data_IF_381412614913
#
_entry.id   IF_381412614913
#
_cell.length_a   1.000
_cell.length_b   1.000
_cell.length_c   1.000
_cell.angle_alpha   90.00
_cell.angle_beta   90.00
_cell.angle_gamma   90.00
#
_symmetry.space_group_name_H-M   'P 1'
#
loop_
_entity.id
_entity.type
_entity.pdbx_description
1 polymer ?
#
# COMPACT_ATOMS: atom_id res chain seq x y z
N UNK A 1 6.54 28.00 8.58
CA UNK A 1 7.05 26.57 7.57
C UNK A 1 5.80 25.98 7.41
N UNK A 2 5.18 25.64 8.04
CA UNK A 2 4.08 24.61 7.71
C UNK A 2 2.52 25.32 6.28
N UNK A 3 2.54 26.26 6.76
CA UNK A 3 1.70 27.43 6.05
C UNK A 3 2.48 27.80 4.65
N UNK A 4 3.48 28.03 4.36
CA UNK A 4 3.96 27.88 3.03
C UNK A 4 4.25 26.61 2.63
N UNK A 5 4.26 25.37 2.67
CA UNK A 5 3.98 24.07 2.15
C UNK A 5 2.68 23.80 2.10
N UNK A 6 1.78 24.59 2.49
CA UNK A 6 0.18 24.42 2.15
C UNK A 6 0.06 25.13 1.19
N UNK A 7 0.17 26.15 0.74
CA UNK A 7 0.70 27.32 -0.40
C UNK A 7 1.06 27.01 -1.33
N UNK A 8 2.39 26.20 -1.21
CA UNK A 8 3.10 25.70 -1.99
C UNK A 8 2.48 24.66 -2.66
N UNK A 9 1.23 23.50 -1.89
CA UNK A 9 0.73 22.55 -2.50
C UNK A 9 -0.36 22.85 -3.14
N UNK A 10 -1.08 24.17 -2.59
CA UNK A 10 -2.32 24.72 -3.43
C UNK A 10 -1.72 25.44 -4.81
N UNK A 11 -0.60 26.05 -5.03
CA UNK A 11 -0.22 26.86 -6.40
C UNK A 11 0.35 25.55 -6.93
N UNK A 12 0.91 23.98 -6.56
CA UNK A 12 1.26 23.06 -7.66
C UNK A 12 -0.21 22.28 -8.07
N UNK A 13 -1.75 22.24 -7.14
CA UNK A 13 -2.53 21.73 -7.52
C UNK A 13 -3.11 23.31 -8.46
N UNK A 14 -3.48 24.21 -8.90
CA UNK A 14 -3.63 25.38 -9.67
C UNK A 14 -2.98 26.00 -10.69
N UNK A 15 -1.83 24.94 -11.00
CA UNK A 15 -0.98 25.01 -12.06
C UNK A 15 -1.72 23.71 -13.21
N UNK A 16 -2.53 22.89 -12.95
CA UNK A 16 -2.86 21.82 -13.51
C UNK A 16 -3.68 22.18 -14.85
N UNK A 17 -4.09 23.45 -14.78
CA UNK A 17 -5.49 23.56 -15.56
C UNK A 17 -4.78 23.89 -17.14
N UNK A 18 -3.27 24.00 -17.48
CA UNK A 18 -2.90 23.73 -18.93
C UNK A 18 -2.68 22.48 -19.68
N UNK A 19 -2.50 21.33 -18.21
CA UNK A 19 -2.21 19.98 -18.98
C UNK A 19 -3.31 18.96 -18.63
N UNK A 20 -4.45 19.20 -18.44
CA UNK A 20 -5.87 18.50 -18.09
C UNK A 20 -5.99 17.18 -18.50
N UNK A 21 -5.48 17.17 -20.06
CA UNK A 21 -5.43 15.80 -20.58
C UNK A 21 -4.05 14.55 -20.07
N UNK A 22 -3.21 15.17 -19.61
CA UNK A 22 -1.88 14.56 -19.03
C UNK A 22 -2.01 13.90 -17.52
N UNK A 23 -2.54 14.59 -16.60
CA UNK A 23 -2.62 14.12 -15.17
C UNK A 23 -4.08 13.67 -14.73
N UNK A 24 -3.89 13.05 -14.35
CA UNK A 24 -5.43 12.79 -13.71
C UNK A 24 -5.29 12.68 -12.01
N UNK A 25 -5.83 13.22 -11.30
CA UNK A 25 -5.98 13.14 -9.74
C UNK A 25 -6.64 12.45 -9.55
N UNK A 26 -7.01 11.51 -7.91
CA UNK A 26 -8.06 11.01 -7.28
C UNK A 26 -7.80 10.18 -6.31
N UNK A 27 -8.64 9.76 -5.42
CA UNK A 27 -8.41 9.26 -4.49
C UNK A 27 -8.90 7.75 -5.01
N UNK A 28 -8.41 6.70 -3.75
CA UNK A 28 -8.93 5.49 -3.61
C UNK A 28 -8.43 4.97 -2.17
N UNK A 29 -9.40 3.90 -1.63
CA UNK A 29 -9.63 3.05 -0.84
C UNK A 29 -10.05 1.94 -0.75
N UNK A 30 -9.88 0.35 0.12
CA UNK A 30 -10.39 -0.79 0.45
C UNK A 30 -9.65 -1.07 1.36
N UNK A 31 -9.54 -2.41 1.21
CA UNK A 31 -9.47 -3.59 2.08
C UNK A 31 -7.86 -4.47 2.11
N UNK A 32 -7.30 -5.03 2.92
CA UNK A 32 -5.89 -5.58 2.99
C UNK A 32 -6.32 -6.67 3.37
N UNK A 33 -5.84 -7.69 2.63
CA UNK A 33 -6.07 -8.57 3.43
C UNK A 33 -3.66 -9.30 3.31
N UNK A 34 -3.22 -8.99 4.95
CA UNK A 34 -2.53 -9.05 5.11
C UNK A 34 -1.80 -10.22 5.93
N UNK A 35 -0.68 -10.69 5.30
CA UNK A 35 0.11 -11.77 6.23
C UNK A 35 1.45 -11.31 5.89
N UNK A 36 2.10 -12.01 7.21
CA UNK A 36 3.39 -11.90 7.47
C UNK A 36 3.95 -13.42 7.06
N UNK A 37 4.75 -13.46 6.04
CA UNK A 37 5.02 -14.60 5.33
C UNK A 37 6.67 -15.13 6.51
N UNK A 38 6.95 -16.08 7.12
CA UNK A 38 8.15 -16.05 7.53
C UNK A 38 7.71 -17.70 8.41
N UNK A 39 8.56 -18.61 8.66
CA UNK A 39 8.10 -19.80 9.33
C UNK A 39 8.12 -19.18 10.58
N UNK A 40 7.38 -20.49 11.29
CA UNK A 40 6.90 -20.26 12.66
C UNK A 40 7.61 -19.80 13.76
N UNK A 41 7.40 -18.55 14.12
CA UNK A 41 8.07 -17.49 15.29
C UNK A 41 7.83 -18.29 16.44
N UNK A 42 9.04 -18.87 16.89
CA UNK A 42 9.49 -19.39 18.29
C UNK A 42 9.50 -18.34 19.44
N UNK A 43 8.55 -17.82 20.35
CA UNK A 43 8.92 -17.33 21.45
C UNK A 43 9.08 -17.43 22.68
N UNK A 44 10.05 -17.34 23.67
CA UNK A 44 9.96 -18.69 24.89
C UNK A 44 9.47 -20.07 24.79
N UNK A 45 9.98 -20.85 23.79
CA UNK A 45 9.96 -22.31 23.14
C UNK A 45 8.71 -22.42 22.96
N UNK A 46 7.72 -21.87 22.65
CA UNK A 46 6.55 -22.07 22.18
C UNK A 46 6.18 -21.41 20.37
N UNK A 47 5.45 -22.39 19.80
CA UNK A 47 5.54 -22.17 18.20
C UNK A 47 4.52 -21.29 17.93
N UNK A 48 4.63 -20.15 17.07
CA UNK A 48 3.24 -19.54 17.06
C UNK A 48 2.98 -19.49 15.65
N UNK A 49 1.66 -19.92 14.83
CA UNK A 49 1.36 -19.64 13.63
C UNK A 49 0.81 -18.45 12.99
N UNK A 50 1.16 -18.04 12.27
CA UNK A 50 0.83 -16.45 11.62
C UNK A 50 -0.39 -16.83 10.90
N UNK A 51 -1.85 -16.22 11.48
CA UNK A 51 -2.59 -15.95 10.42
C UNK A 51 -2.92 -14.64 9.84
N UNK A 52 -3.43 -14.27 8.30
CA UNK A 52 -3.57 -13.18 8.13
C UNK A 52 -4.75 -12.29 8.37
N UNK A 53 -4.44 -10.78 8.42
CA UNK A 53 -5.22 -9.88 8.79
C UNK A 53 -6.26 -9.34 7.56
N UNK A 54 -7.53 -8.95 8.34
CA UNK A 54 -8.24 -7.75 7.54
C UNK A 54 -7.95 -6.49 8.06
N UNK A 55 -7.51 -5.84 6.99
CA UNK A 55 -7.26 -4.46 7.65
C UNK A 55 -7.77 -3.71 6.05
N UNK A 56 -7.26 -2.59 5.98
CA UNK A 56 -7.34 -1.08 4.98
C UNK A 56 -6.42 -0.17 4.97
N UNK A 57 -6.82 0.28 3.61
CA UNK A 57 -6.03 0.93 3.17
C UNK A 57 -6.56 2.44 2.56
N UNK A 58 -6.15 3.70 2.66
CA UNK A 58 -6.96 4.56 1.65
C UNK A 58 -6.20 6.01 1.55
N UNK A 59 -5.71 6.53 0.22
CA UNK A 59 -5.09 7.55 -0.03
C UNK A 59 -5.78 8.02 -1.22
N UNK A 60 -4.45 8.97 -1.78
CA UNK A 60 -4.42 9.52 -2.80
C UNK A 60 -3.94 9.40 -3.89
N UNK A 61 -4.01 9.10 -5.33
CA UNK A 61 -3.38 8.70 -6.65
C UNK A 61 -3.07 9.92 -7.99
N UNK A 62 -1.78 9.73 -8.65
CA UNK A 62 -1.70 10.46 -9.86
C UNK A 62 -1.79 10.08 -10.52
N UNK A 63 -2.22 9.73 -11.60
CA UNK A 63 -1.85 8.78 -13.28
C UNK A 63 -1.75 10.31 -14.13
N UNK A 64 -0.05 10.06 -14.23
CA UNK A 64 0.54 10.41 -15.13
C UNK A 64 0.37 9.60 -16.82
N UNK A 65 -0.43 10.31 -17.62
CA UNK A 65 -0.59 9.44 -19.52
C UNK A 65 0.52 9.76 -20.38
N UNK A 66 1.55 8.94 -20.00
CA UNK A 66 2.20 9.33 -21.11
C UNK A 66 2.38 8.87 -22.44
N UNK A 67 1.51 7.71 -22.73
CA UNK A 67 0.55 6.96 -24.06
C UNK A 67 -0.70 6.69 -23.94
N UNK A 68 -1.32 6.51 -25.03
CA UNK A 68 -2.50 5.87 -25.02
C UNK A 68 -2.25 4.21 -24.39
N UNK A 69 -1.14 3.53 -24.30
CA UNK A 69 -0.85 2.31 -23.32
C UNK A 69 -0.19 2.49 -22.49
N UNK A 70 0.13 3.73 -21.96
CA UNK A 70 1.58 3.59 -20.87
C UNK A 70 0.56 4.83 -20.01
N UNK A 71 0.77 4.73 -18.85
CA UNK A 71 0.93 5.87 -17.72
C UNK A 71 1.71 6.09 -16.24
N UNK A 72 1.71 6.49 -15.80
CA UNK A 72 2.67 6.15 -14.46
C UNK A 72 1.63 6.54 -13.57
N UNK A 73 2.10 6.07 -12.60
CA UNK A 73 0.91 5.86 -11.01
C UNK A 73 1.53 6.56 -9.57
N UNK A 74 2.19 7.53 -9.21
CA UNK A 74 1.91 7.31 -7.99
C UNK A 74 1.28 7.74 -7.46
N UNK A 75 1.43 6.94 -6.15
CA UNK A 75 0.55 7.02 -5.06
C UNK A 75 1.11 7.43 -3.37
N UNK A 76 0.01 7.56 -2.64
CA UNK A 76 0.41 8.30 -1.33
C UNK A 76 -0.79 7.78 -0.30
N UNK A 77 -0.49 6.69 0.37
CA UNK A 77 -1.54 5.73 1.08
C UNK A 77 -0.94 5.67 2.56
N UNK A 78 -1.92 5.54 3.42
CA UNK A 78 -2.19 4.84 4.78
C UNK A 78 -2.17 3.66 4.68
N UNK A 79 -1.70 2.75 4.77
CA UNK A 79 -2.26 1.31 5.28
C UNK A 79 -2.13 0.35 6.33
N UNK A 80 -2.65 0.05 7.09
CA UNK A 80 -2.75 -1.12 7.57
C UNK A 80 -2.40 -2.48 7.27
N UNK A 81 -1.38 -3.10 8.03
CA UNK A 81 -0.21 -4.45 7.44
C UNK A 81 -0.16 -5.30 8.69
N UNK A 82 -0.05 -6.12 9.03
CA UNK A 82 0.26 -7.33 9.86
C UNK A 82 -0.15 -8.69 9.98
N UNK A 83 0.12 -9.05 11.22
CA UNK A 83 -0.47 -10.80 11.09
C UNK A 83 -1.26 -10.55 12.61
N UNK A 84 -1.99 -12.00 12.85
CA UNK A 84 -2.33 -12.57 14.23
C UNK A 84 -1.16 -13.41 14.48
N UNK A 85 -0.81 -13.52 15.86
CA UNK A 85 0.06 -14.89 16.02
C UNK A 85 -0.73 -15.55 16.99
N UNK A 86 -1.02 -17.12 16.84
CA UNK A 86 -1.67 -17.77 17.59
C UNK A 86 -0.65 -18.93 17.94
N UNK A 87 -0.82 -19.83 19.12
CA UNK A 87 -0.71 -21.21 19.80
C UNK A 87 -2.01 -21.75 20.43
N UNK A 88 -2.11 -22.99 21.09
CA UNK A 88 -2.87 -23.73 21.74
C UNK A 88 -3.18 -23.08 22.88
N UNK A 89 -3.04 -21.79 23.12
CA UNK A 89 -3.41 -21.51 24.56
C UNK A 89 -3.38 -19.82 24.36
N UNK A 90 -2.79 -18.98 23.73
CA UNK A 90 -2.76 -17.12 23.59
C UNK A 90 -2.91 -17.15 22.31
N UNK A 91 -3.56 -15.96 21.87
CA UNK A 91 -3.76 -15.13 20.20
C UNK A 91 -3.50 -13.48 20.85
N UNK A 92 -2.43 -12.96 19.81
CA UNK A 92 -2.33 -11.86 19.86
C UNK A 92 -1.98 -11.51 18.53
N UNK A 93 -2.04 -9.92 18.49
CA UNK A 93 -2.70 -9.61 17.00
C UNK A 93 -1.39 -8.23 17.23
N UNK A 94 -0.92 -8.69 15.88
CA UNK A 94 0.23 -7.06 15.61
C UNK A 94 -0.57 -6.25 14.79
N UNK A 95 -0.72 -4.89 14.76
CA UNK A 95 -1.41 -4.36 13.35
C UNK A 95 -0.22 -3.29 13.25
N UNK A 96 0.42 -2.94 12.41
CA UNK A 96 1.29 -2.03 11.63
C UNK A 96 0.81 -1.01 10.91
N UNK A 97 0.63 0.59 11.24
CA UNK A 97 -0.07 1.35 10.01
C UNK A 97 1.17 2.24 9.48
N UNK A 98 1.66 1.81 7.86
CA UNK A 98 2.23 2.38 7.00
C UNK A 98 1.95 3.67 6.20
N UNK A 99 2.87 4.62 6.20
CA UNK A 99 2.53 5.52 4.95
C UNK A 99 3.35 4.59 3.77
N UNK A 100 2.10 4.55 3.15
CA UNK A 100 3.10 3.87 1.89
C UNK A 100 2.69 5.00 0.26
N UNK A 101 4.16 5.05 -0.50
CA UNK A 101 4.27 5.80 -1.64
C UNK A 101 4.61 4.46 -2.72
N UNK A 102 3.92 3.69 -3.68
CA UNK A 102 4.06 2.97 -4.40
C UNK A 102 4.21 3.80 -5.39
N UNK A 103 4.86 3.71 -6.98
CA UNK A 103 5.07 4.21 -7.83
C UNK A 103 5.02 3.45 -8.82
N UNK A 104 4.25 3.19 -9.40
CA UNK A 104 3.55 1.96 -10.82
C UNK A 104 3.61 2.18 -12.22
N UNK A 105 3.81 1.70 -12.84
CA UNK A 105 4.02 1.39 -14.39
C UNK A 105 2.36 1.37 -14.75
N UNK A 106 1.60 1.32 -15.25
CA UNK A 106 -0.05 1.46 -15.73
C UNK A 106 0.26 1.13 -17.08
N UNK A 107 0.32 -0.13 -17.67
CA UNK A 107 0.05 -1.02 -19.10
C UNK A 107 -1.23 -1.08 -19.21
N UNK A 108 -2.13 0.15 -20.51
CA UNK A 108 -3.37 -0.06 -20.54
C UNK A 108 -3.64 -1.16 -21.73
N UNK A 109 -4.41 -2.47 -21.81
CA UNK A 109 -4.39 -3.29 -22.60
C UNK A 109 -5.94 -2.51 -23.38
N UNK A 110 -6.64 -2.02 -23.01
CA UNK A 110 -7.68 -1.55 -23.76
C UNK A 110 -7.74 -0.54 -23.05
N UNK A 111 -9.32 0.45 -22.65
CA UNK A 111 -9.72 1.70 -22.23
C UNK A 111 -10.53 1.15 -20.60
N UNK A 112 -10.57 -0.19 -20.33
CA UNK A 112 -10.55 -0.63 -19.03
C UNK A 112 -10.22 -1.90 -18.07
N UNK A 113 -9.35 -2.46 -18.91
CA UNK A 113 -8.22 -3.15 -18.38
C UNK A 113 -7.05 -2.58 -18.13
N UNK A 114 -5.96 -2.16 -17.18
CA UNK A 114 -4.69 -1.95 -17.25
C UNK A 114 -4.18 -3.34 -16.27
N UNK A 115 -3.03 -3.53 -16.62
CA UNK A 115 -1.52 -4.14 -15.17
C UNK A 115 -0.63 -2.91 -14.80
N UNK A 116 -0.79 -2.91 -13.64
CA UNK A 116 0.15 -2.37 -12.67
C UNK A 116 1.13 -2.82 -12.12
N UNK A 117 2.53 -2.64 -12.15
CA UNK A 117 3.39 -2.81 -11.90
C UNK A 117 4.22 -1.86 -10.99
N UNK A 118 5.37 -1.87 -10.24
CA UNK A 118 6.08 -1.14 -9.71
C UNK A 118 6.93 -1.43 -8.04
N UNK A 119 7.54 -0.46 -7.71
CA UNK A 119 8.20 -0.67 -6.48
C UNK A 119 7.11 0.38 -5.59
N UNK A 120 7.35 -0.30 -4.35
CA UNK A 120 6.95 0.13 -3.13
C UNK A 120 7.76 0.88 -2.10
N UNK A 121 7.53 2.14 -1.83
CA UNK A 121 7.88 2.51 -0.29
C UNK A 121 7.28 2.27 0.51
N UNK A 122 7.12 1.81 2.25
CA UNK A 122 6.46 2.21 3.48
C UNK A 122 7.45 2.74 4.56
N UNK A 123 6.33 3.47 5.38
CA UNK A 123 7.11 3.91 6.39
C UNK A 123 6.77 3.82 7.08
N UNK A 124 6.28 3.23 8.45
CA UNK A 124 6.03 3.22 9.85
C UNK A 124 5.74 4.36 10.26
N UNK A 125 4.03 4.54 10.56
CA UNK A 125 3.78 5.92 11.38
C UNK A 125 3.17 5.21 12.58
N UNK A 126 2.87 4.29 12.71
CA UNK A 126 2.12 3.43 13.82
C UNK A 126 2.51 1.84 14.48
N UNK A 127 2.90 1.64 15.15
CA UNK A 127 1.88 0.37 15.74
C UNK A 127 0.93 0.35 17.05
N UNK A 128 0.22 -0.68 17.17
CA UNK A 128 -0.35 -1.19 17.46
C UNK A 128 -0.21 -2.49 18.21
N UNK A 129 0.81 -2.85 18.98
CA UNK A 129 0.56 -4.34 19.81
C UNK A 129 -0.03 -4.43 20.69
N UNK A 130 0.07 -5.52 21.07
CA UNK A 130 -0.70 -5.97 22.73
C UNK A 130 0.51 -6.25 23.49
N UNK A 131 1.81 -6.70 22.63
CA UNK A 131 2.95 -6.99 23.23
C UNK A 131 4.11 -5.66 23.00
N UNK A 132 4.80 -5.31 23.94
CA UNK A 132 6.28 -4.65 23.43
C UNK A 132 7.38 -5.01 22.61
N UNK A 133 6.72 -5.22 21.18
CA UNK A 133 7.81 -5.89 20.19
C UNK A 133 8.42 -4.53 20.19
N UNK A 134 9.94 -4.87 20.55
CA UNK A 134 10.92 -3.71 20.23
C UNK A 134 11.47 -3.93 19.04
N UNK A 135 11.58 -3.44 17.91
CA UNK A 135 12.45 -3.62 16.63
C UNK A 135 11.62 -3.71 15.79
N UNK A 136 10.49 -3.17 15.53
CA UNK A 136 9.89 -2.95 13.68
C UNK A 136 10.52 -1.78 13.35
N UNK A 137 10.93 -2.49 11.81
CA UNK A 137 11.92 -1.49 10.62
C UNK A 137 10.93 -0.63 10.13
N UNK A 138 11.15 0.68 10.63
CA UNK A 138 11.09 2.23 10.08
C UNK A 138 10.60 1.99 8.67
N UNK A 139 11.21 1.46 7.66
CA UNK A 139 11.25 1.24 6.04
C UNK A 139 11.30 0.21 5.97
N UNK A 140 10.24 -0.30 5.22
CA UNK A 140 9.56 -1.29 4.20
C UNK A 140 9.81 -1.16 2.66
N UNK A 141 10.24 -1.84 2.00
CA UNK A 141 10.68 -1.79 0.24
C UNK A 141 10.08 -2.98 -0.52
N UNK A 142 8.80 -2.80 -1.12
CA UNK A 142 8.70 -4.16 -1.75
C UNK A 142 8.44 -4.19 -3.03
N UNK A 143 7.04 -4.59 -3.89
CA UNK A 143 7.03 -4.74 -5.47
C UNK A 143 5.68 -5.35 -5.34
N UNK A 144 4.98 -4.12 -6.13
CA UNK A 144 3.53 -4.17 -6.35
C UNK A 144 3.18 -4.68 -7.83
N UNK A 145 1.95 -5.61 -7.89
CA UNK A 145 1.32 -5.91 -9.51
C UNK A 145 0.24 -6.43 -9.21
N UNK A 146 -0.27 -5.74 -10.38
CA UNK A 146 -2.36 -5.38 -10.03
C UNK A 146 -3.07 -5.08 -10.96
N UNK A 147 -3.85 -5.43 -11.02
CA UNK A 147 -4.86 -5.29 -12.22
C UNK A 147 -5.99 -4.11 -11.75
N UNK A 148 -6.07 -3.27 -12.87
CA UNK A 148 -7.15 -2.29 -12.56
C UNK A 148 -7.91 -2.17 -13.41
N UNK A 149 -9.27 -2.13 -13.54
CA UNK A 149 -10.75 -2.44 -13.86
C UNK A 149 -11.58 -0.83 -13.83
N UNK A 150 -11.41 -0.26 -14.88
CA UNK A 150 -11.97 1.19 -15.41
C UNK A 150 -13.62 0.54 -15.48
N UNK A 151 -14.03 0.97 -14.58
CA UNK A 151 -15.89 0.67 -14.76
C UNK A 151 -16.20 2.05 -15.44
N UNK A 152 -15.69 3.03 -14.91
CA UNK A 152 -16.56 4.09 -15.75
C UNK A 152 -15.38 5.13 -16.34
N UNK A 153 -15.36 6.38 -16.72
CA UNK A 153 -14.31 7.56 -17.23
C UNK A 153 -13.97 7.86 -15.72
N UNK A 154 -13.99 7.70 -14.52
CA UNK A 154 -13.72 8.53 -13.17
C UNK A 154 -13.74 7.22 -12.22
N UNK A 155 -14.29 5.63 -11.95
CA UNK A 155 -14.58 4.61 -11.05
C UNK A 155 -13.59 4.04 -11.56
N UNK A 156 -12.66 3.21 -10.71
CA UNK A 156 -12.19 1.85 -10.65
C UNK A 156 -11.81 1.39 -9.97
N UNK A 157 -11.76 -0.14 -10.15
CA UNK A 157 -12.03 -1.33 -9.12
C UNK A 157 -10.02 -1.89 -9.35
N UNK A 158 -9.34 -1.98 -7.90
CA UNK A 158 -8.35 -2.29 -8.62
C UNK A 158 -7.97 -3.60 -7.32
N UNK A 159 -7.27 -4.61 -8.05
CA UNK A 159 -6.43 -6.02 -7.12
C UNK A 159 -5.18 -5.60 -7.46
N UNK A 160 -4.43 -5.91 -6.33
CA UNK A 160 -2.83 -5.24 -6.38
C UNK A 160 -2.71 -6.09 -5.22
N UNK A 161 -1.20 -7.11 -5.57
CA UNK A 161 -0.26 -7.61 -4.57
C UNK A 161 0.56 -7.01 -4.76
N UNK A 162 0.72 -6.81 -2.80
CA UNK A 162 2.06 -6.39 -2.41
C UNK A 162 3.06 -7.39 -1.95
N UNK A 163 4.22 -7.52 -2.22
CA UNK A 163 5.43 -8.40 -1.77
C UNK A 163 6.87 -6.97 -1.41
N UNK A 164 6.64 -7.40 0.54
CA UNK A 164 7.80 -7.21 1.00
C UNK A 164 9.12 -7.94 0.61
N UNK A 165 10.20 -7.02 0.32
CA UNK A 165 11.38 -7.40 -0.33
C UNK A 165 12.51 -7.06 1.11
N UNK A 166 12.21 -6.52 1.75
CA UNK A 166 12.81 -5.83 3.05
C UNK A 166 12.63 -6.72 4.33
N UNK A 167 13.18 -6.65 5.21
CA UNK A 167 12.41 -7.68 6.26
C UNK A 167 11.82 -6.54 7.76
N UNK A 168 10.67 -7.31 7.83
CA UNK A 168 9.60 -5.85 8.83
C UNK A 168 10.13 -6.12 9.89
N UNK A 169 11.06 -6.93 10.54
CA UNK A 169 11.72 -7.15 11.90
C UNK A 169 13.33 -7.22 11.77
N UNK A 170 13.82 -6.51 12.52
CA UNK A 170 15.77 -7.26 12.75
C UNK A 170 15.54 -8.79 13.13
N UNK A 171 14.26 -8.95 14.07
CA UNK A 171 14.31 -10.26 15.31
C UNK A 171 14.35 -11.62 13.85
N UNK A 172 13.25 -11.13 13.33
CA UNK A 172 13.00 -12.55 12.58
C UNK A 172 12.55 -12.24 10.76
N UNK A 173 13.42 -13.17 10.08
CA UNK A 173 13.07 -12.95 8.71
C UNK A 173 11.53 -13.28 8.05
N UNK A 174 10.93 -11.96 8.70
CA UNK A 174 9.75 -11.66 8.43
C UNK A 174 9.19 -10.65 7.22
N UNK A 175 8.48 -11.04 6.35
CA UNK A 175 7.91 -10.47 5.29
C UNK A 175 7.30 -10.21 4.58
N UNK A 176 6.18 -8.92 4.93
CA UNK A 176 5.12 -8.43 4.41
C UNK A 176 4.66 -9.04 2.99
N UNK A 177 3.38 -9.24 3.18
CA UNK A 177 2.75 -9.72 1.92
C UNK A 177 1.44 -9.22 2.17
N UNK A 178 0.78 -8.29 1.19
CA UNK A 178 -0.56 -8.19 1.24
C UNK A 178 -1.43 -8.20 -0.15
N UNK A 179 -2.61 -8.90 -0.14
CA UNK A 179 -2.85 -8.38 -1.26
C UNK A 179 -3.95 -7.24 -0.75
N UNK A 180 -4.45 -6.46 -1.66
CA UNK A 180 -5.57 -4.97 -1.88
C UNK A 180 -6.40 -5.41 -2.80
N UNK A 181 -7.52 -5.13 -2.33
CA UNK A 181 -8.78 -4.67 -3.12
C UNK A 181 -9.33 -3.35 -2.69
N UNK A 182 -9.48 -2.39 -4.27
CA UNK A 182 -9.47 -0.94 -4.18
C UNK A 182 -10.73 -0.65 -4.91
N UNK A 183 -11.10 0.17 -4.41
CA UNK A 183 -12.26 1.60 -5.17
C UNK A 183 -11.88 3.11 -5.44
N UNK A 184 -11.64 3.27 -6.56
CA UNK A 184 -11.08 4.53 -6.25
C UNK A 184 -11.99 5.73 -7.59
N UNK A 185 -11.83 6.81 -7.39
CA UNK A 185 -12.13 7.66 -8.67
C UNK A 185 -10.67 8.41 -8.56
N UNK A 186 -11.47 8.95 -9.72
CA UNK A 186 -10.33 10.23 -10.49
C UNK A 186 -11.00 11.31 -10.94
N UNK A 187 -9.78 12.35 -11.00
CA UNK A 187 -11.26 13.67 -12.14
C UNK A 187 -10.18 14.11 -12.78
#
# INVERSE_FOLDING_TARGET
>A
MKKIILVAVVLLAASVDMQAQLVKFGFKGGLNYANQNGSSITVNSDNYNTDAITSYHAGLVAELKLTDGFSIQPELLYSTQGATYKNAVDEFKNELGYLSIPVLAKIHFNKTVSLDLGPQASFLLSERNEFDVKNAETFEFGAAAGLTLNVTKNIFLQGRYVLGLTEASKEAEVKNSVLQVSAGFTF
#
